data_IF_368081154425
#
_entry.id   IF_368081154425
#
_cell.length_a   1.000
_cell.length_b   1.000
_cell.length_c   1.000
_cell.angle_alpha   90.00
_cell.angle_beta   90.00
_cell.angle_gamma   90.00
#
_symmetry.space_group_name_H-M   'P 1'
#
loop_
_entity.id
_entity.type
_entity.pdbx_description
1 polymer ?
#
# COMPACT_ATOMS: atom_id res chain seq x y z
N UNK A 1 43.58 -38.62 -23.03
CA UNK A 1 42.12 -38.56 -21.80
C UNK A 1 41.83 -37.11 -21.77
N UNK A 2 41.52 -36.46 -22.15
CA UNK A 2 40.73 -34.88 -21.83
C UNK A 2 39.33 -35.16 -20.94
N UNK A 3 39.21 -34.65 -19.61
CA UNK A 3 38.59 -34.46 -18.79
C UNK A 3 37.34 -33.73 -19.53
N UNK A 4 36.58 -33.78 -19.23
CA UNK A 4 35.15 -32.91 -19.84
C UNK A 4 34.76 -32.00 -18.69
N UNK A 5 35.21 -31.16 -18.34
CA UNK A 5 34.64 -30.42 -17.52
C UNK A 5 33.15 -29.81 -18.02
N UNK A 6 32.40 -30.38 -16.89
CA UNK A 6 30.55 -30.01 -17.57
C UNK A 6 30.51 -28.71 -16.26
N UNK A 7 30.27 -27.81 -17.37
CA UNK A 7 29.62 -26.52 -16.65
C UNK A 7 28.40 -26.63 -16.26
N UNK A 8 28.24 -26.97 -15.01
CA UNK A 8 27.14 -26.64 -13.78
C UNK A 8 26.41 -25.31 -14.63
N UNK A 9 25.10 -25.02 -15.32
CA UNK A 9 24.91 -23.70 -15.33
C UNK A 9 23.39 -23.64 -13.89
N UNK A 10 24.52 -22.80 -13.17
CA UNK A 10 23.60 -22.23 -12.31
C UNK A 10 22.08 -21.37 -12.78
N UNK A 11 21.06 -22.19 -12.78
CA UNK A 11 19.94 -21.79 -13.25
C UNK A 11 20.02 -20.65 -11.87
N UNK A 12 20.00 -19.12 -12.23
CA UNK A 12 19.50 -17.87 -11.72
C UNK A 12 18.36 -17.94 -11.36
N UNK A 13 18.12 -18.87 -9.86
CA UNK A 13 16.66 -18.06 -9.61
C UNK A 13 16.07 -17.23 -9.82
N UNK A 14 14.82 -17.32 -10.44
CA UNK A 14 14.64 -15.98 -10.56
C UNK A 14 13.96 -15.75 -9.38
N UNK A 15 14.48 -14.29 -9.26
CA UNK A 15 13.75 -13.74 -7.38
C UNK A 15 12.24 -13.05 -7.55
N UNK A 16 11.50 -14.30 -6.31
CA UNK A 16 10.10 -13.98 -6.46
C UNK A 16 9.39 -12.38 -6.40
N UNK A 17 8.36 -11.89 -7.15
CA UNK A 17 7.47 -10.94 -6.80
C UNK A 17 7.39 -10.73 -5.22
N UNK A 18 6.90 -9.66 -4.85
CA UNK A 18 6.79 -9.27 -3.53
C UNK A 18 5.47 -8.03 -3.60
N UNK A 19 4.60 -7.95 -3.05
CA UNK A 19 3.28 -7.78 -3.25
C UNK A 19 3.05 -6.42 -1.86
N UNK A 20 2.84 -5.11 -2.53
CA UNK A 20 2.30 -4.20 -1.19
C UNK A 20 1.08 -3.86 -1.86
N UNK A 21 0.44 -3.16 -0.64
CA UNK A 21 -1.19 -2.84 -0.19
C UNK A 21 -1.70 -1.96 0.64
N UNK A 22 -2.28 -0.94 0.02
CA UNK A 22 -2.84 -0.01 0.90
C UNK A 22 -3.98 -0.74 2.07
N UNK A 23 -4.69 -0.04 2.87
CA UNK A 23 -5.62 -0.75 3.39
C UNK A 23 -6.43 -0.11 3.56
N UNK A 24 -7.00 1.70 4.07
CA UNK A 24 -8.09 2.14 4.25
C UNK A 24 -8.48 2.35 2.44
N UNK A 25 -10.21 1.89 2.08
CA UNK A 25 -10.35 2.29 0.71
C UNK A 25 -9.91 0.53 -0.12
N UNK A 26 -9.21 0.06 0.23
CA UNK A 26 -8.46 -1.10 -0.84
C UNK A 26 -8.89 -2.58 -0.20
N UNK A 27 -8.27 -2.80 1.38
CA UNK A 27 -8.88 -4.14 1.61
C UNK A 27 -10.10 -3.84 2.58
N UNK A 28 -10.41 -2.87 2.76
CA UNK A 28 -11.75 -2.51 3.53
C UNK A 28 -12.32 -1.60 2.02
N UNK A 29 -13.51 -1.71 2.13
CA UNK A 29 -15.01 -1.15 1.33
C UNK A 29 -15.08 0.43 1.44
N UNK A 30 -14.38 1.06 2.71
CA UNK A 30 -14.84 2.34 2.87
C UNK A 30 -13.31 2.66 3.80
N UNK A 31 -12.73 3.88 3.19
CA UNK A 31 -11.51 4.69 4.29
C UNK A 31 -12.61 4.27 5.66
N UNK A 32 -11.87 3.59 6.36
CA UNK A 32 -12.26 4.02 7.97
C UNK A 32 -11.70 5.65 8.86
N UNK A 33 -10.45 5.59 8.64
CA UNK A 33 -10.08 7.07 8.88
C UNK A 33 -11.34 7.90 8.45
N UNK A 34 -11.41 8.14 7.24
CA UNK A 34 -12.66 8.88 6.99
C UNK A 34 -13.98 8.70 7.65
N UNK A 35 -14.45 7.48 8.23
CA UNK A 35 -15.50 7.56 8.45
C UNK A 35 -15.56 7.58 10.33
N UNK A 36 -14.22 7.24 10.92
CA UNK A 36 -13.81 8.15 12.48
C UNK A 36 -14.16 9.69 12.55
N UNK A 37 -13.81 10.25 11.71
CA UNK A 37 -13.68 11.92 11.27
C UNK A 37 -14.77 12.44 10.96
N UNK A 38 -15.82 11.49 10.18
CA UNK A 38 -17.25 12.11 10.27
C UNK A 38 -18.00 11.83 11.22
N UNK A 39 -17.69 10.70 11.87
CA UNK A 39 -18.55 9.81 13.15
C UNK A 39 -17.65 10.79 14.28
N UNK A 40 -16.84 11.31 14.44
CA UNK A 40 -16.19 11.49 16.28
C UNK A 40 -15.55 13.19 15.74
N UNK A 41 -14.91 13.28 14.88
CA UNK A 41 -14.24 14.59 14.74
C UNK A 41 -15.18 16.12 14.45
N UNK A 42 -14.46 17.09 15.49
CA UNK A 42 -15.47 17.87 15.08
C UNK A 42 -14.94 18.53 13.72
N UNK A 43 -15.72 18.99 13.07
CA UNK A 43 -16.50 19.59 11.71
C UNK A 43 -15.24 20.08 10.92
N UNK A 44 -14.22 21.01 11.71
CA UNK A 44 -13.27 21.57 11.18
C UNK A 44 -11.66 20.55 10.59
N UNK A 45 -12.32 19.47 10.78
CA UNK A 45 -11.34 18.37 10.27
C UNK A 45 -11.64 18.41 8.74
N UNK A 46 -12.12 19.00 7.96
CA UNK A 46 -12.51 19.04 6.42
C UNK A 46 -11.85 20.39 6.19
N UNK A 47 -10.94 20.81 6.66
CA UNK A 47 -10.50 21.94 6.59
C UNK A 47 -9.04 21.87 6.58
N UNK A 48 -8.85 21.06 7.44
CA UNK A 48 -7.43 20.20 7.47
C UNK A 48 -6.85 19.65 6.03
N UNK A 49 -8.70 18.18 5.45
CA UNK A 49 -8.03 17.38 4.61
C UNK A 49 -8.12 18.45 3.06
N UNK A 50 -8.79 19.26 3.26
CA UNK A 50 -8.51 20.36 2.25
C UNK A 50 -6.88 20.56 2.09
N UNK A 51 -6.55 21.35 3.00
CA UNK A 51 -5.00 22.19 2.59
C UNK A 51 -4.03 20.66 2.74
N UNK A 52 -4.57 19.28 2.94
CA UNK A 52 -3.91 18.19 2.26
C UNK A 52 -3.80 17.66 0.74
N UNK A 53 -4.73 18.00 0.57
CA UNK A 53 -5.38 17.48 -0.92
C UNK A 53 -4.63 18.53 -2.10
N UNK A 54 -5.00 19.90 -1.29
CA UNK A 54 -4.39 20.41 -2.41
C UNK A 54 -2.44 20.85 -2.22
N UNK A 55 -1.66 19.69 -1.36
CA UNK A 55 -0.68 19.61 -1.10
C UNK A 55 -0.02 21.09 -0.44
N UNK A 56 -0.96 21.77 0.74
CA UNK A 56 0.00 23.02 1.57
C UNK A 56 0.13 21.93 2.35
N UNK A 57 0.02 20.85 3.03
CA UNK A 57 1.05 19.43 4.07
C UNK A 57 0.86 18.96 3.80
N UNK A 58 1.68 17.84 4.46
CA UNK A 58 1.92 16.63 4.27
C UNK A 58 0.71 15.87 5.21
N UNK A 59 0.49 14.25 4.62
CA UNK A 59 -0.47 13.38 5.22
C UNK A 59 0.05 12.95 6.55
N UNK A 60 1.41 13.09 7.36
CA UNK A 60 1.66 13.34 8.52
C UNK A 60 0.62 14.26 9.23
N UNK A 61 1.16 15.76 8.99
CA UNK A 61 0.53 16.61 9.70
C UNK A 61 -1.32 16.81 9.74
N UNK A 62 -1.57 16.67 8.44
CA UNK A 62 -3.19 16.17 8.24
C UNK A 62 -3.81 15.17 9.15
N UNK A 63 -2.98 14.13 9.49
CA UNK A 63 -3.67 12.93 10.08
C UNK A 63 -3.35 13.47 11.37
N UNK A 64 -2.51 13.74 12.34
CA UNK A 64 -2.18 14.68 13.51
C UNK A 64 -2.65 15.55 14.04
N UNK A 65 -3.47 16.23 13.12
CA UNK A 65 -4.18 17.74 13.35
C UNK A 65 -5.96 17.22 13.34
N UNK A 66 -5.85 16.28 12.40
CA UNK A 66 -7.14 15.23 12.38
C UNK A 66 -7.70 14.78 13.83
N UNK A 67 -6.76 13.81 14.16
CA UNK A 67 -6.90 13.00 15.02
C UNK A 67 -7.27 13.84 16.83
N UNK A 68 -6.76 14.88 16.92
CA UNK A 68 -6.35 15.67 17.52
C UNK A 68 -8.08 16.14 17.94
N UNK A 69 -8.64 16.23 16.88
CA UNK A 69 -9.75 17.03 16.98
C UNK A 69 -11.17 15.51 17.03
N UNK A 70 -11.12 14.47 16.82
CA UNK A 70 -11.54 13.43 17.63
C UNK A 70 -12.39 13.32 18.80
N UNK A 71 -13.18 13.10 19.00
CA UNK A 71 -13.59 12.79 20.53
C UNK A 71 -14.87 11.91 20.98
N UNK A 72 -13.76 10.34 20.93
CA UNK A 72 -14.61 9.20 21.13
C UNK A 72 -13.83 8.59 21.59
N UNK A 73 -14.44 7.45 23.04
CA UNK A 73 -14.21 6.48 23.52
C UNK A 73 -14.07 5.03 22.51
N UNK A 74 -12.59 4.35 23.22
CA UNK A 74 -12.20 3.31 22.92
C UNK A 74 -13.46 2.45 22.55
N UNK A 75 -14.68 1.95 23.22
CA UNK A 75 -15.51 1.48 22.25
C UNK A 75 -16.09 2.12 21.68
N UNK A 76 -16.63 3.24 21.44
CA UNK A 76 -17.28 4.08 20.25
C UNK A 76 -16.41 3.72 19.40
N UNK A 77 -15.21 3.50 19.00
CA UNK A 77 -14.35 3.64 17.79
C UNK A 77 -14.73 2.28 17.48
N UNK A 78 -14.13 1.15 18.50
CA UNK A 78 -14.19 -0.52 18.34
C UNK A 78 -15.73 -0.74 17.42
N UNK A 79 -17.07 -0.09 18.02
CA UNK A 79 -18.01 -0.10 17.53
C UNK A 79 -17.80 0.09 15.70
N UNK A 80 -17.68 1.43 15.55
CA UNK A 80 -17.50 1.80 14.27
C UNK A 80 -16.55 0.62 13.29
N UNK A 81 -14.97 0.51 14.21
CA UNK A 81 -14.27 -0.29 13.15
C UNK A 81 -14.91 -1.51 13.08
N UNK A 82 -15.76 -2.23 14.05
CA UNK A 82 -16.28 -3.78 13.87
C UNK A 82 -17.54 -3.54 12.40
N UNK A 83 -17.95 -2.38 12.60
CA UNK A 83 -19.34 -2.49 11.26
C UNK A 83 -18.38 -2.00 10.06
N UNK A 84 -16.99 -1.75 9.79
CA UNK A 84 -16.30 -1.40 8.58
C UNK A 84 -16.22 -2.70 7.50
N UNK A 85 -16.76 -3.09 6.36
CA UNK A 85 -16.73 -4.36 5.29
C UNK A 85 -15.59 -4.05 4.97
N UNK A 86 -15.12 -5.09 4.78
CA UNK A 86 -13.97 -5.70 4.26
C UNK A 86 -14.26 -6.46 3.26
N UNK A 87 -13.41 -6.39 1.76
CA UNK A 87 -13.52 -6.95 0.90
C UNK A 87 -14.20 -8.63 0.60
N UNK A 88 -14.79 -8.54 -0.53
CA UNK A 88 -15.63 -10.20 -0.16
C UNK A 88 -14.34 -10.81 -0.73
N UNK A 89 -13.08 -10.67 -1.53
CA UNK A 89 -12.34 -11.34 -2.43
C UNK A 89 -10.95 -11.62 -1.23
N UNK A 90 -11.10 -10.51 -0.66
CA UNK A 90 -9.58 -10.70 0.45
C UNK A 90 -9.68 -12.27 1.14
N UNK A 91 -10.25 -13.00 2.23
CA UNK A 91 -9.88 -13.77 2.33
C UNK A 91 -9.72 -15.04 1.20
N UNK A 92 -9.40 -14.80 -0.06
CA UNK A 92 -9.19 -15.48 -0.89
C UNK A 92 -7.81 -15.29 -1.09
N UNK A 93 -7.84 -14.09 -1.65
CA UNK A 93 -6.50 -13.16 -1.71
C UNK A 93 -5.18 -13.91 -0.88
N UNK A 94 -5.66 -14.18 0.28
CA UNK A 94 -4.87 -14.47 1.61
C UNK A 94 -4.36 -15.98 1.42
N UNK A 95 -5.38 -16.18 1.10
CA UNK A 95 -4.67 -18.06 0.60
C UNK A 95 -4.13 -18.30 -0.46
N UNK A 96 -4.84 -17.92 -1.03
CA UNK A 96 -3.50 -17.66 -2.60
C UNK A 96 -2.24 -17.30 -2.41
N UNK A 97 -1.98 -16.02 -1.50
CA UNK A 97 -0.79 -15.84 -1.17
C UNK A 97 -0.09 -16.86 -0.61
N UNK A 98 -0.52 -17.54 0.50
CA UNK A 98 -0.17 -18.58 1.42
C UNK A 98 0.66 -19.48 0.27
N UNK A 99 -0.72 -20.34 -0.59
CA UNK A 99 -0.14 -21.02 -1.30
C UNK A 99 1.13 -20.51 -2.36
N UNK A 100 0.76 -19.61 -3.17
CA UNK A 100 2.15 -18.88 -3.67
C UNK A 100 2.93 -18.36 -3.08
N UNK A 101 3.42 -19.00 -1.42
CA UNK A 101 4.41 -18.20 -1.31
C UNK A 101 5.65 -17.19 -1.21
N UNK A 102 3.84 -15.97 -2.13
CA UNK A 102 4.45 -14.76 -2.22
C UNK A 102 4.68 -13.88 -0.85
N UNK A 103 5.78 -13.02 -0.86
CA UNK A 103 5.61 -11.68 0.20
C UNK A 103 4.91 -10.54 0.36
N UNK A 104 4.08 -10.67 1.02
CA UNK A 104 3.04 -9.40 1.18
C UNK A 104 3.03 -8.95 2.32
N UNK A 105 2.92 -7.15 1.83
CA UNK A 105 3.21 -6.18 2.90
C UNK A 105 2.00 -5.12 2.81
N UNK A 106 1.40 -4.84 4.39
CA UNK A 106 0.23 -4.10 4.15
C UNK A 106 1.02 -2.74 4.83
N UNK A 107 0.79 -1.49 3.48
CA UNK A 107 1.67 -0.21 3.95
C UNK A 107 0.75 1.28 4.03
N UNK A 108 0.14 1.54 4.85
CA UNK A 108 -1.18 2.05 4.92
C UNK A 108 -0.67 3.54 5.58
N UNK A 109 -0.89 4.40 5.42
CA UNK A 109 -1.36 6.13 6.08
C UNK A 109 -2.12 5.82 7.01
N UNK A 110 -3.08 4.46 7.48
CA UNK A 110 -4.26 4.43 8.37
C UNK A 110 -3.73 4.21 10.04
N UNK A 111 -3.94 3.16 10.88
CA UNK A 111 -3.75 3.60 12.15
C UNK A 111 -3.58 1.63 12.59
N UNK A 112 -2.76 1.33 12.98
CA UNK A 112 -2.65 -0.08 13.74
C UNK A 112 -3.22 -0.53 14.28
N UNK A 113 -4.04 0.60 15.25
CA UNK A 113 -5.61 0.06 16.01
C UNK A 113 -6.56 -0.55 15.42
N UNK A 114 -6.91 0.41 14.24
CA UNK A 114 -7.76 -0.27 13.22
C UNK A 114 -7.98 -1.50 12.57
N UNK A 115 -6.09 -1.12 12.03
CA UNK A 115 -5.85 -2.65 10.80
C UNK A 115 -5.96 -3.61 11.51
N UNK A 116 -5.41 -4.03 12.75
CA UNK A 116 -5.46 -5.08 13.67
C UNK A 116 -6.50 -5.81 13.70
N UNK A 117 -7.35 -4.83 14.17
CA UNK A 117 -9.06 -5.03 14.79
C UNK A 117 -9.57 -5.75 13.23
N UNK A 118 -9.42 -5.16 12.21
CA UNK A 118 -10.19 -5.44 11.15
C UNK A 118 -9.93 -6.84 10.63
N UNK A 119 -8.70 -7.04 10.53
CA UNK A 119 -7.95 -7.96 9.81
C UNK A 119 -8.02 -9.10 10.94
N UNK A 120 -8.05 -8.99 12.22
CA UNK A 120 -8.34 -9.96 13.55
C UNK A 120 -9.92 -10.57 13.26
N UNK A 121 -10.71 -9.43 12.88
CA UNK A 121 -12.35 -9.66 12.56
C UNK A 121 -12.39 -11.05 11.35
N UNK A 122 -11.42 -10.42 10.06
CA UNK A 122 -11.53 -10.69 8.92
C UNK A 122 -10.71 -12.44 9.56
N UNK A 123 -10.74 -12.82 10.30
CA UNK A 123 -9.98 -14.01 10.25
C UNK A 123 -8.69 -14.27 9.75
N UNK A 124 -8.21 -12.77 9.69
CA UNK A 124 -6.68 -12.96 9.17
C UNK A 124 -5.56 -13.67 10.57
N UNK A 125 -5.03 -14.90 10.06
CA UNK A 125 -4.23 -15.27 10.92
C UNK A 125 -2.45 -15.42 10.03
N UNK A 126 -1.51 -15.19 10.65
CA UNK A 126 -0.05 -15.53 9.85
C UNK A 126 0.43 -14.35 9.87
N UNK A 127 1.23 -14.29 8.49
CA UNK A 127 2.24 -13.36 7.79
C UNK A 127 1.86 -11.82 8.84
N UNK A 128 0.81 -11.36 8.59
CA UNK A 128 -0.11 -10.17 9.01
C UNK A 128 -0.09 -9.60 10.28
N UNK A 129 -0.11 -11.24 11.15
CA UNK A 129 -0.17 -11.42 12.52
C UNK A 129 1.11 -10.94 13.49
N UNK A 130 2.31 -11.42 12.84
CA UNK A 130 3.51 -11.04 13.53
C UNK A 130 4.14 -9.95 13.63
N UNK A 131 3.53 -8.80 12.97
CA UNK A 131 3.42 -7.32 13.11
C UNK A 131 4.42 -7.00 11.99
N UNK A 132 6.02 -7.73 11.22
CA UNK A 132 6.79 -7.48 10.20
C UNK A 132 6.02 -7.52 8.97
N UNK A 133 4.56 -7.46 8.82
CA UNK A 133 3.89 -7.43 6.93
C UNK A 133 3.50 -6.43 7.30
N UNK A 134 3.49 -5.70 8.73
CA UNK A 134 2.66 -4.10 8.46
C UNK A 134 2.96 -3.16 9.13
N UNK A 135 2.91 -1.99 8.12
CA UNK A 135 3.34 -0.33 8.53
C UNK A 135 2.42 0.17 8.36
N UNK A 136 2.28 0.74 9.30
CA UNK A 136 0.95 1.81 9.52
C UNK A 136 1.29 2.85 10.77
N UNK A 137 0.60 3.61 10.81
CA UNK A 137 0.65 4.32 12.23
C UNK A 137 0.17 4.16 12.93
N UNK A 138 0.50 4.46 14.19
CA UNK A 138 0.36 4.18 15.79
C UNK A 138 -1.06 4.91 16.29
N UNK A 139 -2.06 4.60 16.81
CA UNK A 139 -2.93 5.04 17.81
C UNK A 139 -3.09 4.91 19.14
N UNK A 140 -3.41 5.67 20.05
CA UNK A 140 -3.58 4.95 21.03
C UNK A 140 -4.79 6.18 21.69
N UNK A 141 -5.80 5.54 22.42
CA UNK A 141 -6.91 6.52 23.32
C UNK A 141 -6.85 6.38 24.83
N UNK A 142 -7.01 7.37 24.79
CA UNK A 142 -6.54 7.98 26.28
C UNK A 142 -8.18 8.71 26.77
N UNK A 143 -8.97 7.66 27.43
CA UNK A 143 -9.96 8.25 27.30
C UNK A 143 -11.03 8.55 26.15
N UNK A 144 -11.53 9.79 25.85
CA UNK A 144 -11.90 10.22 24.63
C UNK A 144 -10.89 10.70 23.89
N UNK A 145 -9.56 10.69 24.07
CA UNK A 145 -8.87 11.80 23.43
C UNK A 145 -7.97 10.82 22.77
N UNK A 146 -7.87 10.81 20.77
CA UNK A 146 -6.86 10.79 20.18
C UNK A 146 -5.44 10.52 20.01
N UNK A 147 -4.77 9.56 20.24
CA UNK A 147 -3.11 10.16 19.86
C UNK A 147 -2.51 9.76 19.08
N UNK A 148 -2.00 10.09 17.86
CA UNK A 148 -1.53 9.57 17.06
C UNK A 148 0.24 9.82 16.80
N UNK A 149 0.79 8.52 16.22
CA UNK A 149 2.19 8.49 16.47
C UNK A 149 2.76 7.72 15.03
N UNK A 150 3.66 8.71 14.37
CA UNK A 150 4.19 7.74 13.32
C UNK A 150 5.71 7.60 12.97
N UNK A 151 5.83 6.29 13.37
CA UNK A 151 6.69 5.41 13.09
C UNK A 151 7.64 4.82 12.15
N UNK A 152 6.97 5.48 10.94
CA UNK A 152 7.20 5.00 9.70
C UNK A 152 7.67 5.81 8.92
N UNK A 153 7.84 7.26 9.47
CA UNK A 153 8.38 8.30 8.87
C UNK A 153 9.49 7.68 8.36
N UNK A 154 10.22 8.64 7.13
CA UNK A 154 11.10 8.95 6.67
C UNK A 154 12.07 10.43 6.90
N UNK A 155 13.29 10.45 6.91
CA UNK A 155 14.50 11.53 6.84
C UNK A 155 14.35 11.96 5.65
N UNK A 156 14.26 10.80 4.48
CA UNK A 156 14.49 10.65 3.08
C UNK A 156 13.13 11.56 2.52
N UNK A 157 12.10 11.52 3.10
CA UNK A 157 10.81 11.81 2.68
C UNK A 157 10.53 13.32 2.08
N UNK A 158 10.68 14.24 1.25
CA UNK A 158 10.32 15.52 1.01
C UNK A 158 9.12 15.71 0.42
N UNK A 159 7.79 14.75 0.81
CA UNK A 159 6.09 15.01 0.64
C UNK A 159 5.50 14.67 2.49
N UNK A 160 6.25 14.83 3.36
CA UNK A 160 5.73 14.69 4.72
C UNK A 160 4.75 13.78 4.68
N UNK A 161 4.70 12.70 4.10
CA UNK A 161 4.20 11.24 4.30
C UNK A 161 4.11 10.38 6.12
N UNK A 162 3.01 10.42 6.32
CA UNK A 162 2.64 9.67 7.69
C UNK A 162 3.88 8.53 7.62
N UNK A 163 3.16 7.57 6.42
CA UNK A 163 3.84 5.95 6.18
C UNK A 163 5.01 6.83 4.62
N UNK A 164 6.29 6.53 5.37
CA UNK A 164 6.59 6.76 3.76
C UNK A 164 6.36 5.24 3.06
N UNK A 165 5.55 4.90 2.26
CA UNK A 165 5.77 3.67 1.46
C UNK A 165 6.41 3.95 0.12
N UNK A 166 7.04 4.85 -0.31
CA UNK A 166 8.41 4.57 -1.07
C UNK A 166 9.34 4.04 -0.64
N UNK A 167 9.90 4.69 0.37
CA UNK A 167 11.03 4.42 1.37
C UNK A 167 11.06 2.55 1.71
N UNK A 168 10.02 2.40 1.76
CA UNK A 168 9.76 0.97 2.92
C UNK A 168 9.62 -0.14 1.52
N UNK A 169 9.02 0.41 0.53
CA UNK A 169 9.16 -0.97 -0.54
C UNK A 169 10.78 -0.82 -1.08
N UNK A 170 11.45 0.32 -1.28
CA UNK A 170 12.58 0.11 -1.85
C UNK A 170 13.32 -0.76 -1.05
N UNK A 171 13.00 -0.66 0.23
CA UNK A 171 13.78 -1.49 1.37
C UNK A 171 13.50 -2.87 1.22
N UNK A 172 12.99 -2.93 1.27
CA UNK A 172 12.09 -4.66 1.26
C UNK A 172 12.06 -4.77 -0.23
N UNK A 173 11.87 -4.22 -1.57
CA UNK A 173 12.20 -5.45 -2.40
C UNK A 173 13.64 -5.87 -3.04
N UNK A 174 14.25 -5.25 -2.43
CA UNK A 174 15.91 -4.82 -2.67
C UNK A 174 16.63 -6.71 -3.09
N UNK A 175 15.78 -7.58 -2.17
CA UNK A 175 16.09 -9.08 -2.58
C UNK A 175 15.35 -9.68 -3.02
N UNK A 176 14.09 -8.92 -3.90
CA UNK A 176 12.26 -9.30 -4.56
C UNK A 176 12.97 -8.92 -6.05
N UNK A 177 11.95 -9.93 -6.44
CA UNK A 177 11.58 -9.87 -8.05
C UNK A 177 11.26 -8.27 -8.31
N UNK A 178 10.13 -8.43 -9.39
CA UNK A 178 8.86 -7.34 -8.98
C UNK A 178 8.21 -7.26 -8.62
N UNK A 179 7.80 -5.19 -8.14
CA UNK A 179 7.40 -4.98 -7.17
C UNK A 179 5.76 -4.70 -7.43
N UNK A 180 4.86 -5.51 -6.95
CA UNK A 180 3.35 -4.95 -7.02
C UNK A 180 3.04 -3.91 -6.38
N UNK A 181 2.17 -3.08 -6.50
CA UNK A 181 1.78 -1.74 -5.48
C UNK A 181 0.16 -2.03 -5.56
N UNK A 182 -0.76 -2.59 -4.68
CA UNK A 182 -2.79 -2.71 -4.93
C UNK A 182 -2.90 -1.17 -3.91
N UNK A 183 -3.44 -0.46 -4.52
CA UNK A 183 -4.16 0.43 -3.44
C UNK A 183 -5.23 1.33 -4.75
N UNK A 184 -5.73 2.43 -3.77
CA UNK A 184 -6.94 2.97 -4.47
C UNK A 184 -7.08 4.84 -3.91
N UNK A 185 -5.87 5.42 -3.27
CA UNK A 185 -6.16 6.86 -2.73
C UNK A 185 -5.11 7.64 -3.25
N UNK A 186 -4.86 8.46 -2.88
CA UNK A 186 -4.12 9.64 -3.26
C UNK A 186 -2.85 9.64 -2.43
N UNK A 187 -3.13 9.02 -1.00
CA UNK A 187 -1.52 8.80 -0.55
C UNK A 187 -0.79 7.78 -1.03
N UNK A 188 -1.30 7.03 -2.12
CA UNK A 188 -0.56 5.80 -2.95
C UNK A 188 0.14 6.32 -4.09
N UNK A 189 -0.14 7.66 -4.18
CA UNK A 189 0.47 8.38 -5.77
C UNK A 189 1.80 8.90 -5.83
N UNK A 190 2.70 8.27 -4.59
CA UNK A 190 4.05 8.62 -4.48
C UNK A 190 4.55 6.97 -4.70
N UNK A 191 3.93 6.16 -3.75
CA UNK A 191 4.26 4.51 -4.28
C UNK A 191 4.59 3.75 -5.41
N UNK A 192 3.45 4.32 -6.07
CA UNK A 192 3.03 3.71 -7.69
C UNK A 192 4.38 3.89 -8.41
N UNK A 193 5.60 4.58 -8.18
CA UNK A 193 6.75 5.16 -9.04
C UNK A 193 7.98 3.99 -8.61
N UNK A 194 7.94 3.58 -7.26
CA UNK A 194 8.36 2.39 -6.82
C UNK A 194 8.06 1.06 -7.62
N UNK A 195 6.37 0.84 -8.18
CA UNK A 195 6.44 -0.71 -8.38
C UNK A 195 6.78 -0.85 -10.25
N UNK A 196 6.86 -2.19 -10.90
CA UNK A 196 6.73 -2.77 -11.83
C UNK A 196 5.34 -2.64 -11.92
N UNK A 197 4.23 -3.23 -11.05
CA UNK A 197 2.80 -3.43 -11.63
C UNK A 197 2.06 -2.70 -10.96
N UNK A 198 1.23 -1.91 -11.20
CA UNK A 198 0.25 -1.02 -10.34
C UNK A 198 -1.20 -1.71 -10.21
N UNK A 199 -1.85 -1.73 -9.59
CA UNK A 199 -3.32 -2.34 -9.22
C UNK A 199 -4.02 -1.29 -8.58
N UNK A 200 -4.97 -0.16 -9.80
CA UNK A 200 -5.52 0.99 -8.86
C UNK A 200 -6.98 0.71 -9.06
N UNK A 201 -7.75 1.42 -8.13
CA UNK A 201 -9.10 1.75 -8.19
C UNK A 201 -9.31 3.20 -7.52
N UNK A 202 -10.33 3.67 -7.49
CA UNK A 202 -10.84 5.13 -7.11
C UNK A 202 -10.00 6.06 -7.58
N UNK A 203 -9.58 6.95 -6.73
CA UNK A 203 -8.77 8.04 -6.66
C UNK A 203 -7.16 7.64 -7.53
N UNK A 204 -6.49 6.71 -7.26
CA UNK A 204 -5.42 5.69 -7.17
C UNK A 204 -5.42 5.58 -9.03
N UNK A 205 -6.41 5.34 -9.18
CA UNK A 205 -6.71 4.78 -10.84
C UNK A 205 -7.20 6.05 -11.58
N UNK A 206 -7.52 7.10 -10.90
CA UNK A 206 -7.72 8.81 -11.83
C UNK A 206 -6.43 9.10 -11.86
N UNK A 207 -5.85 9.27 -10.88
CA UNK A 207 -4.46 10.08 -10.61
C UNK A 207 -3.10 9.35 -11.69
N UNK A 208 -3.33 7.74 -12.48
CA UNK A 208 -2.61 6.93 -12.71
C UNK A 208 -2.90 7.27 -14.10
N UNK A 209 -4.03 7.23 -14.70
CA UNK A 209 -4.68 7.85 -16.17
C UNK A 209 -3.80 9.22 -16.24
N UNK A 210 -4.41 10.30 -15.33
CA UNK A 210 -3.59 11.64 -15.62
C UNK A 210 -2.44 11.73 -15.78
N UNK A 211 -1.82 11.09 -15.06
CA UNK A 211 0.24 11.17 -15.00
C UNK A 211 0.56 9.94 -16.11
N UNK A 212 -0.07 9.28 -16.82
CA UNK A 212 0.73 8.47 -17.37
C UNK A 212 1.02 6.93 -17.05
N UNK A 213 0.68 7.24 -15.98
CA UNK A 213 1.09 5.35 -14.97
C UNK A 213 0.49 4.74 -15.40
N UNK A 214 1.51 3.20 -16.35
CA UNK A 214 0.18 2.03 -16.42
C UNK A 214 -0.14 1.20 -15.28
N UNK A 215 -1.25 1.28 -15.06
CA UNK A 215 -2.17 0.31 -14.05
C UNK A 215 -3.00 -0.63 -14.38
N UNK A 216 -3.38 -1.45 -13.94
CA UNK A 216 -5.03 -2.23 -14.17
C UNK A 216 -5.40 -1.78 -13.29
N UNK A 217 -6.95 -1.72 -13.53
CA UNK A 217 -8.07 -1.52 -13.15
C UNK A 217 -8.43 -2.83 -12.40
N UNK A 218 -8.80 -2.41 -10.63
CA UNK A 218 -9.50 -3.72 -9.95
C UNK A 218 -10.84 -3.36 -9.08
N UNK A 219 -11.95 -4.22 -8.74
CA UNK A 219 -12.86 -3.48 -7.90
C UNK A 219 -12.62 -4.47 -6.63
N UNK A 220 -12.37 -5.55 -6.80
CA UNK A 220 -12.52 -6.62 -6.02
C UNK A 220 -10.96 -7.31 -6.05
N UNK A 221 -10.59 -8.07 -4.65
CA UNK A 221 -9.22 -8.57 -4.74
C UNK A 221 -9.59 -9.95 -5.52
N UNK A 222 -10.43 -10.69 -5.90
CA UNK A 222 -10.79 -11.78 -6.91
C UNK A 222 -10.08 -10.75 -8.04
N UNK A 223 -10.29 -9.80 -8.55
CA UNK A 223 -9.72 -9.30 -9.80
C UNK A 223 -7.95 -9.13 -9.55
N UNK A 224 -7.47 -8.64 -8.54
CA UNK A 224 -6.11 -8.63 -8.14
C UNK A 224 -5.24 -9.95 -8.17
N UNK A 225 -5.92 -10.83 -7.98
CA UNK A 225 -5.23 -12.54 -7.86
C UNK A 225 -5.44 -12.58 -9.48
N UNK A 226 -6.22 -12.59 -10.06
CA UNK A 226 -6.50 -13.17 -11.58
C UNK A 226 -5.41 -12.29 -12.39
N UNK A 227 -5.28 -10.57 -12.00
CA UNK A 227 -4.28 -9.51 -12.51
C UNK A 227 -2.58 -9.89 -12.26
N UNK A 228 -2.78 -10.79 -10.84
CA UNK A 228 -1.57 -10.78 -10.50
C UNK A 228 -0.81 -12.05 -11.12
N UNK A 229 -1.79 -13.69 -11.64
CA UNK A 229 -1.20 -14.40 -12.35
C UNK A 229 -1.41 -14.34 -13.28
N UNK A 230 -1.82 -13.25 -14.18
CA UNK A 230 -1.71 -12.70 -15.59
C UNK A 230 -0.49 -12.17 -15.92
N UNK A 231 0.06 -11.25 -15.34
CA UNK A 231 1.66 -10.51 -14.94
C UNK A 231 2.58 -11.55 -14.69
N UNK A 232 2.32 -12.67 -13.66
CA UNK A 232 3.26 -13.54 -13.91
C UNK A 232 4.09 -14.57 -14.52
N UNK A 233 2.80 -14.82 -15.50
CA UNK A 233 2.68 -15.58 -16.72
C UNK A 233 3.27 -15.43 -17.53
N UNK A 234 2.97 -13.57 -17.94
CA UNK A 234 3.42 -12.65 -18.95
C UNK A 234 5.22 -12.74 -18.96
N UNK A 235 5.21 -12.89 -17.77
CA UNK A 235 6.72 -12.80 -17.60
C UNK A 235 7.64 -14.22 -17.89
N UNK A 236 6.48 -14.95 -17.73
CA UNK A 236 7.90 -16.67 -17.85
C UNK A 236 7.30 -16.36 -19.46
N UNK A 237 6.11 -16.07 -20.24
CA UNK A 237 6.46 -16.76 -21.62
C UNK A 237 7.29 -15.78 -22.27
N UNK A 238 7.46 -14.72 -21.51
CA UNK A 238 8.43 -13.21 -22.54
C UNK A 238 9.97 -13.67 -22.34
N UNK A 239 10.55 -14.71 -21.70
CA UNK A 239 11.88 -15.69 -21.45
C UNK A 239 12.17 -16.33 -22.34
N UNK A 240 11.73 -16.91 -23.58
CA UNK A 240 12.23 -17.13 -24.66
C UNK A 240 12.45 -16.94 -25.71
N UNK A 241 12.23 -15.63 -25.79
CA UNK A 241 12.53 -14.82 -26.94
C UNK A 241 12.80 -13.13 -26.78
N UNK A 242 13.71 -12.44 -26.86
CA UNK A 242 13.95 -11.09 -27.00
C UNK A 242 13.53 -10.18 -26.46
N UNK A 243 14.31 -9.62 -25.64
CA UNK A 243 14.93 -7.93 -24.65
C UNK A 243 14.05 -7.26 -25.44
N UNK A 244 12.71 -6.57 -25.03
CA UNK A 244 12.23 -5.52 -25.18
C UNK A 244 12.31 -4.69 -24.01
N UNK A 245 13.21 -3.71 -23.94
CA UNK A 245 13.25 -2.64 -22.97
C UNK A 245 12.17 -1.81 -23.52
N UNK A 246 11.05 -1.62 -22.37
CA UNK A 246 10.38 -0.43 -22.29
C UNK A 246 10.97 0.53 -21.91
N UNK A 247 10.61 1.56 -22.25
CA UNK A 247 11.20 3.23 -22.23
C UNK A 247 11.22 3.48 -20.20
N UNK A 248 12.16 3.46 -19.52
CA UNK A 248 12.50 3.92 -18.24
C UNK A 248 12.25 5.48 -18.26
N UNK A 249 10.81 5.86 -17.94
CA UNK A 249 10.65 7.53 -17.70
C UNK A 249 12.04 8.47 -17.39
N UNK A 250 12.41 9.07 -18.15
CA UNK A 250 13.71 10.20 -18.42
C UNK A 250 13.88 10.91 -17.42
N UNK A 251 14.44 11.31 -16.22
CA UNK A 251 14.50 12.42 -15.33
C UNK A 251 14.45 13.35 -15.93
N UNK A 252 13.48 14.30 -15.70
CA UNK A 252 13.38 15.50 -16.35
C UNK A 252 14.69 16.36 -15.83
N UNK A 253 14.97 16.96 -17.08
CA UNK A 253 15.98 18.60 -17.20
C UNK A 253 15.38 19.17 -16.14
N UNK A 254 16.44 20.14 -15.10
CA UNK A 254 16.34 21.24 -15.00
C UNK A 254 15.73 22.71 -15.68
N UNK A 255 14.61 22.40 -15.43
CA UNK A 255 14.62 24.18 -16.10
C UNK A 255 15.26 25.27 -15.65
N UNK A 256 15.94 26.39 -15.67
CA UNK A 256 16.57 27.34 -14.94
C UNK A 256 15.81 28.27 -15.41
N UNK A 257 15.04 29.17 -14.34
CA UNK A 257 14.56 30.78 -14.28
C UNK A 257 15.52 31.60 -13.98
N UNK A 258 16.11 32.31 -14.88
CA UNK A 258 16.17 33.76 -14.95
C UNK A 258 15.55 34.81 -14.35
#
# INVERSE_FOLDING_TARGET
MKAATTKSEKRERRKKPIIFCDFDGTITQLDVTDQILNQYAHPAWREVEQEWSCGSIGSQECLERQMALVDASAEELNALIDAVPVDPGFPRFLRWLEDSGLPFYVVSDGFDYVIRRVLKRAGVNGQLRNGDALFANTLSVEGRRSVASFPNRSSECKHGCATCKPVIMRRLSREHGPVVYVGDGLSDRHAVAEADFVLAKHQLLTYCREQGVACTPFDTFDDVVDAIEGFLNSSRAGSGGAKSRGPRARRGTRVSTE
#
